data_IF_774661495261
#
_entry.id   IF_774661495261
#
_cell.length_a   1.000
_cell.length_b   1.000
_cell.length_c   1.000
_cell.angle_alpha   90.00
_cell.angle_beta   90.00
_cell.angle_gamma   90.00
#
_symmetry.space_group_name_H-M   'P 1'
#
loop_
_entity.id
_entity.type
_entity.pdbx_description
1 polymer ?
#
# COMPACT_ATOMS: atom_id res chain seq x y z
N UNK A 1 18.41 9.18 2.91
CA UNK A 1 17.29 8.35 2.97
C UNK A 1 15.93 8.74 2.42
N UNK A 2 14.91 8.13 1.37
CA UNK A 2 14.92 8.20 0.42
C UNK A 2 13.06 8.51 1.09
N UNK A 3 12.39 7.23 1.84
CA UNK A 3 11.60 6.80 2.58
C UNK A 3 11.33 7.58 3.93
N UNK A 4 10.73 7.90 4.38
CA UNK A 4 10.27 8.47 6.12
C UNK A 4 10.14 7.28 6.78
N UNK A 5 10.84 7.72 7.93
CA UNK A 5 10.86 6.80 9.57
C UNK A 5 9.35 5.58 9.92
N UNK A 6 8.42 6.34 9.66
CA UNK A 6 7.31 5.99 9.64
C UNK A 6 6.83 5.15 8.45
N UNK A 7 6.76 5.41 7.56
CA UNK A 7 6.69 4.50 6.33
C UNK A 7 7.53 3.46 5.99
N UNK A 8 9.15 3.29 6.60
CA UNK A 8 9.63 2.00 6.57
C UNK A 8 9.44 1.18 7.83
N UNK A 9 8.34 1.95 9.24
CA UNK A 9 8.30 0.74 10.33
C UNK A 9 7.20 0.46 9.55
N UNK A 10 5.90 0.85 8.84
CA UNK A 10 5.30 0.21 8.35
C UNK A 10 5.39 -0.69 7.08
N UNK A 11 6.31 -0.40 6.21
CA UNK A 11 6.71 -1.82 5.26
C UNK A 11 7.27 -2.67 6.05
N UNK A 12 8.04 -2.77 7.34
CA UNK A 12 8.76 -3.80 8.16
C UNK A 12 7.64 -4.63 8.85
N UNK A 13 6.64 -4.06 9.24
CA UNK A 13 5.60 -4.86 10.06
C UNK A 13 4.73 -4.99 9.20
N UNK A 14 4.75 -4.86 7.68
CA UNK A 14 3.52 -5.23 6.66
C UNK A 14 4.85 -6.08 6.13
N UNK A 15 5.54 -6.91 6.32
CA UNK A 15 6.51 -7.80 5.93
C UNK A 15 6.82 -8.70 6.51
N UNK A 16 6.36 -8.59 7.87
CA UNK A 16 6.32 -9.29 8.95
C UNK A 16 5.30 -9.92 9.17
N UNK A 17 4.23 -9.70 9.05
CA UNK A 17 2.78 -9.91 9.02
C UNK A 17 2.78 -9.25 10.16
N UNK A 18 2.77 -8.24 10.82
CA UNK A 18 3.00 -7.76 11.85
C UNK A 18 1.38 -6.81 12.52
N UNK A 19 0.81 -6.89 11.61
CA UNK A 19 -0.78 -6.07 11.80
C UNK A 19 -1.57 -7.08 11.72
N UNK A 20 -2.29 -6.55 13.23
CA UNK A 20 -3.73 -7.67 13.27
C UNK A 20 -4.61 -7.05 12.06
N UNK A 21 -5.40 -8.20 11.14
CA UNK A 21 -6.05 -7.78 10.07
C UNK A 21 -6.65 -9.42 10.18
N UNK A 22 -8.43 -8.82 9.47
CA UNK A 22 -9.55 -10.34 9.26
C UNK A 22 -9.10 -11.25 10.23
N UNK A 23 -8.51 -12.56 10.15
CA UNK A 23 -8.81 -13.61 10.53
C UNK A 23 -8.25 -13.73 11.64
N UNK A 24 -7.31 -12.14 12.43
CA UNK A 24 -7.27 -12.58 13.31
C UNK A 24 -8.05 -12.70 14.52
N UNK A 25 -8.98 -11.48 13.84
CA UNK A 25 -9.96 -10.98 14.86
C UNK A 25 -11.18 -11.93 15.13
N UNK A 26 -11.04 -13.41 14.27
CA UNK A 26 -12.11 -14.66 14.10
C UNK A 26 -12.31 -15.29 14.94
N UNK A 27 -11.17 -15.54 16.25
CA UNK A 27 -11.29 -15.95 17.02
C UNK A 27 -11.70 -15.21 18.28
N UNK A 28 -11.88 -13.57 18.00
CA UNK A 28 -11.97 -13.15 19.34
C UNK A 28 -13.45 -12.46 19.10
N UNK A 29 -13.60 -13.02 20.89
CA UNK A 29 -14.71 -12.73 20.68
C UNK A 29 -15.27 -11.19 20.97
N UNK A 30 -16.35 -10.66 20.76
CA UNK A 30 -17.05 -8.84 20.34
C UNK A 30 -15.96 -8.38 19.36
N UNK A 31 -15.19 -8.92 18.60
CA UNK A 31 -14.18 -8.49 17.49
C UNK A 31 -14.52 -8.92 16.56
N UNK A 32 -15.59 -10.23 16.05
CA UNK A 32 -15.79 -10.46 14.96
C UNK A 32 -16.40 -9.37 13.68
N UNK A 33 -17.04 -7.84 13.85
CA UNK A 33 -17.07 -7.43 13.15
C UNK A 33 -15.48 -6.52 12.23
N UNK A 34 -14.68 -7.06 12.88
CA UNK A 34 -12.88 -6.42 12.27
C UNK A 34 -12.75 -7.46 11.06
N UNK A 35 -13.16 -8.58 11.43
CA UNK A 35 -13.11 -9.76 10.19
C UNK A 35 -12.99 -9.71 8.89
N UNK A 36 -14.53 -8.58 8.26
CA UNK A 36 -14.63 -8.39 7.18
C UNK A 36 -14.52 -6.24 7.13
N UNK A 37 -14.25 -6.23 5.48
CA UNK A 37 -14.36 -4.56 5.50
C UNK A 37 -15.74 -4.63 5.14
N UNK A 38 -15.91 -3.00 6.36
CA UNK A 38 -17.45 -2.75 6.27
C UNK A 38 -17.50 -1.73 5.17
N UNK A 39 -17.07 -2.11 4.19
CA UNK A 39 -17.64 -1.42 2.64
C UNK A 39 -17.83 -2.45 1.65
N UNK A 40 -16.96 -2.82 1.38
CA UNK A 40 -17.47 -4.62 0.23
C UNK A 40 -17.64 -5.86 0.98
N UNK A 41 -17.42 -6.00 2.36
CA UNK A 41 -17.82 -6.90 3.00
C UNK A 41 -17.13 -8.48 2.98
N UNK A 42 -15.89 -8.21 2.06
CA UNK A 42 -14.75 -9.31 1.81
C UNK A 42 -14.08 -9.59 3.18
N UNK A 43 -13.57 -10.56 3.35
CA UNK A 43 -12.74 -10.55 4.29
C UNK A 43 -10.97 -9.82 4.33
N UNK A 44 -10.81 -9.38 5.28
CA UNK A 44 -9.74 -8.17 5.64
C UNK A 44 -8.53 -8.61 5.33
N UNK A 45 -7.65 -8.21 4.66
CA UNK A 45 -6.07 -8.58 4.57
C UNK A 45 -5.57 -7.62 4.46
N UNK A 46 -4.04 -7.01 4.59
CA UNK A 46 -3.42 -6.13 4.20
C UNK A 46 -3.59 -5.74 2.43
N UNK A 47 -3.17 -7.15 1.84
CA UNK A 47 -3.53 -7.04 0.55
C UNK A 47 -5.08 -6.31 0.08
N UNK A 48 -5.95 -6.91 0.82
CA UNK A 48 -7.40 -6.17 0.33
C UNK A 48 -7.31 -4.84 0.59
N UNK A 49 -6.29 -4.47 1.70
CA UNK A 49 -6.85 -2.96 2.25
C UNK A 49 -5.50 -1.89 1.12
N UNK A 50 -4.61 -2.68 0.78
CA UNK A 50 -3.42 -1.53 0.22
C UNK A 50 -4.28 -1.98 -1.32
N UNK A 51 -4.91 -2.80 -1.94
CA UNK A 51 -4.74 -3.15 -3.65
C UNK A 51 -5.95 -3.25 -3.87
N UNK A 52 -7.09 -3.78 -3.32
CA UNK A 52 -8.10 -4.02 -3.71
C UNK A 52 -9.45 -3.86 -2.91
N UNK A 53 -9.02 -3.16 -1.98
CA UNK A 53 -10.95 -2.54 -1.51
C UNK A 53 -11.04 -1.66 -2.40
N UNK A 54 -12.55 -1.23 -2.39
CA UNK A 54 -13.30 -0.26 -3.41
C UNK A 54 -13.53 0.99 -2.20
N UNK A 55 -12.73 1.32 -1.08
CA UNK A 55 -13.26 2.53 -0.28
C UNK A 55 -12.36 3.55 -1.46
N UNK A 56 -12.97 4.62 -1.57
CA UNK A 56 -12.97 5.46 -2.07
C UNK A 56 -11.06 6.16 -1.27
N UNK A 57 -11.02 6.10 -0.41
CA UNK A 57 -9.73 6.70 -0.42
C UNK A 57 -8.44 5.80 -0.63
N UNK A 58 -8.23 4.51 -1.08
CA UNK A 58 -7.21 3.72 -1.52
C UNK A 58 -7.68 4.25 -2.79
N UNK A 59 -8.75 4.42 -3.81
CA UNK A 59 -8.78 4.20 -5.18
C UNK A 59 -8.04 5.60 -5.52
N UNK A 60 -8.68 6.88 -4.31
CA UNK A 60 -8.12 8.33 -5.01
C UNK A 60 -6.49 8.48 -4.59
N UNK A 61 -5.80 7.54 -3.53
CA UNK A 61 -4.47 7.49 -3.41
C UNK A 61 -3.51 7.06 -4.29
N UNK A 62 -3.77 5.79 -5.55
CA UNK A 62 -3.26 5.41 -6.24
C UNK A 62 -3.52 5.82 -7.20
N UNK A 63 -4.57 6.75 -8.17
CA UNK A 63 -5.12 7.70 -8.75
C UNK A 63 -4.20 9.15 -9.07
N UNK A 64 -3.98 9.44 -7.75
CA UNK A 64 -2.84 10.34 -7.45
C UNK A 64 -1.86 10.14 -7.75
N UNK A 65 -1.09 9.08 -7.49
CA UNK A 65 0.20 8.37 -7.69
C UNK A 65 0.17 8.50 -9.09
N UNK A 66 -0.43 7.61 -10.34
CA UNK A 66 -0.32 7.51 -11.43
C UNK A 66 -0.63 8.62 -12.00
N UNK A 67 -1.21 9.60 -11.59
CA UNK A 67 -1.07 11.27 -12.39
C UNK A 67 0.30 11.74 -11.55
N UNK A 68 0.71 11.61 -10.53
CA UNK A 68 1.98 12.66 -10.55
C UNK A 68 3.27 11.49 -11.34
N UNK A 69 3.03 10.32 -11.19
CA UNK A 69 3.85 9.07 -12.10
C UNK A 69 4.17 9.59 -13.72
N UNK A 70 3.14 10.11 -14.37
CA UNK A 70 2.28 10.42 -15.62
C UNK A 70 3.07 11.83 -16.14
N UNK A 71 2.96 12.80 -14.76
CA UNK A 71 3.48 14.06 -15.08
C UNK A 71 4.81 14.40 -15.26
N UNK A 72 5.60 13.41 -14.74
CA UNK A 72 7.12 13.55 -14.29
C UNK A 72 7.56 12.46 -15.79
N UNK A 73 7.37 11.57 -15.43
CA UNK A 73 8.02 10.29 -16.64
C UNK A 73 7.33 10.38 -18.23
N UNK A 74 6.24 10.72 -17.87
CA UNK A 74 5.25 10.29 -19.24
C UNK A 74 5.24 9.29 -19.70
N UNK A 75 5.05 8.44 -18.60
CA UNK A 75 4.62 7.34 -18.37
C UNK A 75 3.49 6.84 -17.67
N UNK A 76 2.86 5.70 -17.99
CA UNK A 76 2.09 5.38 -17.11
C UNK A 76 2.77 4.17 -15.64
N UNK A 77 1.92 4.08 -14.71
CA UNK A 77 2.50 3.47 -13.32
C UNK A 77 1.21 2.58 -13.32
N UNK A 78 1.51 1.39 -13.64
CA UNK A 78 0.23 0.41 -13.03
C UNK A 78 -0.10 0.50 -11.78
N UNK A 79 -1.11 -0.07 -11.08
CA UNK A 79 -1.34 0.19 -9.89
C UNK A 79 -0.48 -1.15 -9.11
N UNK A 80 0.28 -0.32 -8.11
CA UNK A 80 1.41 -2.23 -7.38
C UNK A 80 0.44 -2.87 -6.93
N UNK A 81 0.71 -4.50 -6.98
CA UNK A 81 0.38 -5.53 -6.26
C UNK A 81 1.08 -5.13 -4.54
N UNK A 82 0.85 -5.71 -3.56
CA UNK A 82 1.32 -6.04 -2.18
C UNK A 82 3.06 -6.41 -2.05
N UNK A 83 3.11 -7.44 -3.29
CA UNK A 83 4.43 -7.47 -3.63
C UNK A 83 5.25 -6.68 -4.01
N UNK A 84 5.07 -5.83 -4.38
CA UNK A 84 5.56 -4.27 -5.35
C UNK A 84 5.90 -3.60 -4.09
N UNK A 85 4.87 -3.31 -3.61
CA UNK A 85 4.71 -2.29 -2.12
C UNK A 85 5.68 -2.78 -1.07
N UNK A 86 5.64 -4.24 -0.90
CA UNK A 86 6.87 -4.92 0.16
C UNK A 86 7.99 -4.66 -0.01
N UNK A 87 8.45 -4.99 -1.61
CA UNK A 87 10.21 -4.42 -1.96
C UNK A 87 9.85 -3.16 -2.54
N UNK A 88 9.20 -2.29 -1.99
CA UNK A 88 9.22 -1.09 -3.35
C UNK A 88 10.53 -0.19 -3.39
N UNK A 89 11.23 -0.20 -2.00
CA UNK A 89 12.61 0.54 -1.69
C UNK A 89 13.95 -0.40 -2.68
N UNK A 90 13.88 -1.82 -3.28
CA UNK A 90 14.13 -1.73 -3.75
C UNK A 90 14.23 -1.93 -5.40
N UNK A 91 13.47 -1.66 -5.33
CA UNK A 91 12.68 -1.11 -7.00
C UNK A 91 13.49 -0.25 -7.89
N UNK A 92 13.86 -0.49 -8.90
CA UNK A 92 14.78 0.75 -9.90
C UNK A 92 14.36 0.90 -10.94
N UNK A 93 14.63 2.13 -11.46
CA UNK A 93 14.63 2.86 -13.29
C UNK A 93 15.43 3.26 -13.90
N UNK A 94 15.39 3.35 -14.96
CA UNK A 94 16.60 3.57 -15.31
C UNK A 94 17.43 4.97 -15.08
N UNK A 95 16.50 5.89 -14.66
CA UNK A 95 17.26 7.17 -13.98
C UNK A 95 17.12 6.90 -12.60
N UNK A 96 18.51 7.97 -12.50
CA UNK A 96 18.20 7.69 -10.28
C UNK A 96 17.43 8.50 -10.09
N UNK A 97 17.15 9.68 -10.46
CA UNK A 97 15.49 10.28 -9.54
C UNK A 97 14.49 9.80 -10.22
N UNK A 98 13.70 9.32 -10.99
CA UNK A 98 12.84 8.50 -11.51
C UNK A 98 12.76 7.09 -10.58
N UNK A 99 13.85 6.66 -10.44
CA UNK A 99 13.66 5.43 -9.24
C UNK A 99 13.82 6.28 -7.84
N UNK A 100 14.18 6.95 -7.58
CA UNK A 100 14.26 7.78 -6.12
C UNK A 100 12.32 8.21 -6.18
N UNK A 101 11.84 8.88 -7.14
CA UNK A 101 10.36 9.21 -7.16
C UNK A 101 9.88 8.17 -7.06
N UNK A 102 9.60 6.79 -7.63
CA UNK A 102 9.10 5.58 -7.64
C UNK A 102 9.10 5.03 -6.23
N UNK A 103 10.15 5.12 -5.60
CA UNK A 103 10.64 4.41 -3.76
C UNK A 103 9.73 5.65 -3.19
N UNK A 104 9.53 6.62 -3.30
CA UNK A 104 8.88 7.98 -2.39
C UNK A 104 7.27 7.50 -2.81
N UNK A 105 6.96 7.61 -3.94
CA UNK A 105 5.35 7.70 -4.32
C UNK A 105 5.14 5.90 -3.28
N UNK A 106 5.33 5.12 -4.05
CA UNK A 106 4.98 3.81 -3.47
C UNK A 106 5.03 3.74 -2.13
N UNK A 107 6.08 4.18 -0.98
CA UNK A 107 6.44 3.51 0.04
C UNK A 107 5.08 4.58 0.83
N UNK A 108 5.63 5.89 0.69
CA UNK A 108 4.27 7.41 1.51
C UNK A 108 3.03 6.30 1.01
N UNK A 109 2.33 6.65 -0.05
CA UNK A 109 1.24 6.60 -0.79
C UNK A 109 0.43 5.16 -0.38
N UNK A 110 1.89 3.58 0.10
CA UNK A 110 0.77 2.86 0.98
C UNK A 110 0.56 2.92 2.63
N UNK A 111 2.00 4.01 2.65
CA UNK A 111 1.35 4.51 4.17
C UNK A 111 0.25 5.25 4.49
N UNK A 112 -0.15 5.50 3.66
CA UNK A 112 -1.24 6.49 3.85
C UNK A 112 -2.89 6.40 3.18
N UNK A 113 -2.89 4.61 2.86
CA UNK A 113 -3.92 4.11 2.80
C UNK A 113 -4.47 3.63 3.69
#
# INVERSE_FOLDING_TARGET
>A
KDVSRSSRFFLWMLLHDGYKVGKHWAKTEGHKFKVTCAQCGITETMEHILTKCDAPGQEKIWELVSELWKLKTNQELPQPTIGQILVCVKMKEKDTGTTRLLRILVSESAYLV
#
